data_IF_759791827111
#
_entry.id   IF_759791827111
#
_cell.length_a   1.000
_cell.length_b   1.000
_cell.length_c   1.000
_cell.angle_alpha   90.00
_cell.angle_beta   90.00
_cell.angle_gamma   90.00
#
_symmetry.space_group_name_H-M   'P 1'
#
loop_
_entity.id
_entity.type
_entity.pdbx_description
1 polymer ?
#
# COMPACT_ATOMS: atom_id res chain seq x y z
N UNK A 1 -13.93 7.64 1.80
CA UNK A 1 -11.52 7.82 2.52
C UNK A 1 -10.93 7.35 1.03
N UNK A 2 -9.92 7.75 0.67
CA UNK A 2 -9.37 7.70 -0.50
C UNK A 2 -7.89 7.82 -0.39
N UNK A 3 -6.48 6.82 -0.82
CA UNK A 3 -5.51 7.20 -1.01
C UNK A 3 -5.46 8.54 -2.14
N UNK A 4 -4.04 9.40 -2.16
CA UNK A 4 -4.06 10.41 -2.70
C UNK A 4 -2.09 11.13 -2.38
N UNK A 5 -1.98 11.65 -3.87
CA UNK A 5 -0.37 11.86 -3.68
C UNK A 5 -0.36 13.67 -3.37
N UNK A 6 -0.13 13.70 -2.78
CA UNK A 6 0.02 15.34 -2.40
C UNK A 6 1.00 15.81 -3.69
N UNK A 7 0.60 16.80 -4.57
CA UNK A 7 1.35 17.25 -6.09
C UNK A 7 1.85 18.63 -5.69
N UNK A 8 1.58 19.07 -4.46
CA UNK A 8 1.81 20.90 -4.43
C UNK A 8 0.70 21.57 -3.63
N UNK A 9 1.50 22.74 -3.18
CA UNK A 9 0.38 23.77 -2.56
C UNK A 9 -0.11 24.98 -2.64
N UNK A 10 -1.47 24.96 -2.76
CA UNK A 10 -2.42 26.41 -2.90
C UNK A 10 -1.79 27.35 -2.22
N UNK A 11 -1.99 28.62 -2.49
CA UNK A 11 -2.12 29.55 -2.01
C UNK A 11 -3.27 30.57 -2.77
N UNK A 12 -3.91 31.49 -1.72
CA UNK A 12 -5.03 32.04 -1.46
C UNK A 12 -4.98 33.39 -1.27
N UNK A 13 -5.08 34.87 -1.63
CA UNK A 13 -4.72 36.20 -1.17
C UNK A 13 -6.16 36.16 -0.57
N UNK A 14 -7.31 35.60 -1.70
CA UNK A 14 -9.01 36.33 -1.78
C UNK A 14 -9.24 34.39 -1.44
N UNK A 15 -10.45 34.13 -0.34
CA UNK A 15 -10.79 33.10 -0.15
C UNK A 15 -11.59 33.33 1.20
N UNK A 16 -12.73 32.30 1.38
CA UNK A 16 -13.45 32.13 2.04
C UNK A 16 -13.01 32.29 4.07
N UNK A 17 -13.31 33.37 4.70
CA UNK A 17 -12.83 33.62 6.10
C UNK A 17 -12.21 32.66 6.56
N UNK A 18 -12.76 31.07 6.53
CA UNK A 18 -12.88 29.85 7.21
C UNK A 18 -11.87 29.52 7.04
N UNK A 19 -11.02 29.57 5.82
CA UNK A 19 -10.19 29.02 4.83
C UNK A 19 -8.64 29.76 5.50
N UNK A 20 -8.72 30.98 6.46
CA UNK A 20 -7.11 31.71 6.52
C UNK A 20 -6.82 30.73 7.96
N UNK A 21 -5.73 30.76 7.80
CA UNK A 21 -4.88 29.79 8.71
C UNK A 21 -4.54 28.36 8.35
N UNK A 22 -5.50 28.51 7.39
CA UNK A 22 -5.10 26.58 6.95
C UNK A 22 -4.42 26.28 6.12
N UNK A 23 -3.52 25.46 6.15
CA UNK A 23 -2.48 24.68 5.14
C UNK A 23 -3.27 24.49 3.93
N UNK A 24 -3.37 24.46 2.42
CA UNK A 24 -4.01 23.82 1.50
C UNK A 24 -3.33 23.22 0.51
N UNK A 25 -3.63 22.50 0.59
CA UNK A 25 -2.96 21.01 -0.81
C UNK A 25 -3.44 20.72 -2.25
N UNK A 26 -2.45 20.46 -2.93
CA UNK A 26 -3.63 19.70 -4.36
C UNK A 26 -2.98 18.52 -4.64
N UNK A 27 -4.11 17.37 -3.62
CA UNK A 27 -3.85 15.96 -4.17
C UNK A 27 -4.39 15.74 -5.42
N UNK A 28 -3.71 14.96 -6.13
CA UNK A 28 -4.30 13.67 -6.85
C UNK A 28 -4.53 12.50 -6.35
N UNK A 29 -5.63 12.49 -6.12
CA UNK A 29 -6.23 10.98 -5.83
C UNK A 29 -5.65 9.54 -6.78
N UNK A 30 -5.97 8.63 -6.02
CA UNK A 30 -4.86 7.62 -6.60
C UNK A 30 -5.98 6.14 -6.28
N UNK A 31 -5.72 5.42 -8.13
CA UNK A 31 -6.13 3.88 -8.41
C UNK A 31 -5.79 2.84 -7.29
N UNK A 32 -6.44 2.23 -6.92
CA UNK A 32 -5.72 0.79 -6.62
C UNK A 32 -4.14 0.35 -6.94
N UNK A 33 -3.91 0.26 -7.87
CA UNK A 33 -2.67 0.39 -8.83
C UNK A 33 -1.57 1.49 -8.77
N UNK A 34 -1.65 2.20 -8.16
CA UNK A 34 -1.26 3.81 -7.79
C UNK A 34 -1.27 4.73 -8.95
N UNK A 35 -1.50 5.14 -10.27
CA UNK A 35 -2.57 5.87 -11.09
C UNK A 35 -3.07 6.68 -10.76
N UNK A 36 -3.05 7.92 -11.20
CA UNK A 36 -3.65 8.98 -10.70
C UNK A 36 -5.08 8.80 -10.96
N UNK A 37 -6.61 8.79 -10.31
CA UNK A 37 -7.39 8.78 -10.26
C UNK A 37 -8.50 9.94 -10.14
N UNK A 38 -8.81 10.23 -11.48
CA UNK A 38 -10.28 11.54 -12.19
C UNK A 38 -8.76 12.89 -11.45
N UNK A 39 -9.78 13.85 -11.34
CA UNK A 39 -8.92 15.16 -11.28
C UNK A 39 -8.45 15.60 -10.07
N UNK A 40 -7.06 16.67 -9.97
CA UNK A 40 -6.61 17.10 -8.90
C UNK A 40 -7.31 17.87 -7.82
N UNK A 41 -7.43 17.59 -6.51
CA UNK A 41 -8.56 18.34 -5.37
C UNK A 41 -7.59 19.28 -4.59
N UNK A 42 -8.50 20.03 -4.11
CA UNK A 42 -7.89 21.01 -2.99
C UNK A 42 -8.35 20.25 -1.55
N UNK A 43 -7.26 19.98 -0.97
CA UNK A 43 -7.72 19.53 0.21
C UNK A 43 -7.19 20.30 1.22
N UNK A 44 -7.42 20.37 3.00
CA UNK A 44 -7.09 20.98 4.01
C UNK A 44 -6.29 20.38 4.79
N UNK A 45 -4.68 20.38 5.34
CA UNK A 45 -4.02 20.19 5.57
C UNK A 45 -3.91 20.32 7.38
N UNK A 46 -3.82 19.18 7.70
CA UNK A 46 -4.13 19.78 9.64
C UNK A 46 -2.58 18.90 10.31
N UNK A 47 -2.11 17.81 9.42
CA UNK A 47 -1.28 17.07 9.62
C UNK A 47 0.08 17.28 9.37
N UNK A 48 0.53 18.04 8.36
CA UNK A 48 1.15 18.76 7.83
C UNK A 48 2.28 17.87 7.29
N UNK A 49 1.58 17.56 5.63
CA UNK A 49 1.72 16.72 5.07
C UNK A 49 2.69 17.26 3.79
N UNK A 50 4.08 16.53 3.02
CA UNK A 50 4.81 17.04 2.53
C UNK A 50 4.26 16.95 0.77
N UNK A 51 4.84 17.86 -0.34
CA UNK A 51 4.70 17.45 -1.38
C UNK A 51 5.37 16.38 -2.04
N UNK A 52 4.88 15.11 -2.26
CA UNK A 52 5.07 13.88 -3.14
C UNK A 52 4.83 12.59 -1.86
N UNK A 53 4.18 13.07 -0.36
CA UNK A 53 3.70 12.13 0.60
C UNK A 53 2.08 11.83 -0.03
N UNK A 54 1.70 10.12 0.01
CA UNK A 54 0.65 9.44 -0.47
C UNK A 54 0.01 9.63 1.35
N UNK A 55 -0.99 10.16 1.23
CA UNK A 55 -1.87 11.19 2.30
C UNK A 55 -3.25 9.61 1.94
N UNK A 56 -4.25 9.99 3.43
CA UNK A 56 -5.37 9.29 3.07
C UNK A 56 -6.59 10.59 3.32
N UNK A 57 -7.30 11.05 2.28
CA UNK A 57 -8.28 12.11 2.36
C UNK A 57 -9.30 11.55 2.27
N UNK A 58 -10.63 12.56 2.44
CA UNK A 58 -11.92 12.16 2.92
C UNK A 58 -12.62 13.21 2.13
N UNK A 59 -13.45 13.21 1.38
CA UNK A 59 -14.76 13.87 0.99
C UNK A 59 -15.93 14.46 1.71
N UNK A 60 -15.80 14.72 3.34
CA UNK A 60 -17.22 14.93 3.98
C UNK A 60 -17.05 16.25 4.69
N UNK A 61 -18.02 17.13 4.44
CA UNK A 61 -17.97 18.22 4.50
C UNK A 61 -18.42 18.11 6.12
N UNK A 62 -19.19 17.26 6.94
CA UNK A 62 -18.84 16.84 8.18
C UNK A 62 -17.75 16.75 8.56
N UNK A 63 -16.74 15.99 8.53
CA UNK A 63 -15.43 15.43 8.62
C UNK A 63 -14.84 16.78 9.00
N UNK A 64 -14.75 17.93 7.60
CA UNK A 64 -14.38 19.23 6.97
C UNK A 64 -14.73 20.39 8.47
N UNK A 65 -15.83 20.04 8.90
CA UNK A 65 -16.54 21.58 10.26
C UNK A 65 -16.20 20.77 11.47
N UNK A 66 -15.89 19.47 11.41
CA UNK A 66 -15.49 19.66 12.82
C UNK A 66 -13.92 19.55 13.01
N UNK A 67 -13.29 19.34 11.87
CA UNK A 67 -11.40 19.14 12.02
C UNK A 67 -11.53 21.13 12.27
N UNK A 68 -12.57 21.90 11.21
CA UNK A 68 -11.97 23.24 11.33
C UNK A 68 -12.77 24.17 12.67
N UNK A 69 -13.52 22.99 12.74
CA UNK A 69 -14.04 23.79 14.47
C UNK A 69 -15.04 25.32 14.20
N UNK A 70 -15.52 24.65 12.55
CA UNK A 70 -16.73 25.35 12.08
C UNK A 70 -17.61 25.50 10.82
N UNK A 71 -18.79 25.69 11.61
CA UNK A 71 -20.30 24.92 10.85
C UNK A 71 -20.66 25.00 9.44
N UNK A 72 -20.05 26.59 9.33
CA UNK A 72 -20.18 27.11 8.07
C UNK A 72 -18.81 27.24 6.81
N UNK A 73 -18.30 26.06 6.79
CA UNK A 73 -16.48 25.89 5.81
C UNK A 73 -17.35 25.37 4.53
N UNK A 74 -16.38 25.53 2.88
CA UNK A 74 -16.72 25.52 2.41
C UNK A 74 -16.10 24.24 1.91
N UNK A 75 -14.66 23.85 2.71
CA UNK A 75 -14.00 22.74 2.59
C UNK A 75 -14.62 21.45 3.14
N UNK A 76 -14.28 20.60 1.68
CA UNK A 76 -15.06 19.53 1.21
C UNK A 76 -13.72 18.40 1.50
N UNK A 77 -12.44 18.67 1.40
CA UNK A 77 -11.20 17.15 1.38
C UNK A 77 -10.69 18.31 2.31
N UNK A 78 -10.65 16.82 2.82
CA UNK A 78 -9.61 17.11 4.44
C UNK A 78 -8.58 16.01 4.29
N UNK A 79 -7.08 15.99 4.85
CA UNK A 79 -6.09 14.99 4.44
C UNK A 79 -6.52 14.55 6.34
N UNK A 80 -6.55 13.26 6.52
CA UNK A 80 -7.03 12.37 7.79
C UNK A 80 -6.11 11.31 8.14
N UNK A 81 -4.82 11.51 7.56
CA UNK A 81 -3.94 10.41 7.67
C UNK A 81 -2.55 10.46 6.50
N UNK A 82 -1.45 10.60 7.08
CA UNK A 82 -0.41 10.42 5.89
C UNK A 82 -0.28 8.90 5.87
N UNK A 83 0.30 8.07 4.57
CA UNK A 83 0.45 6.87 4.37
C UNK A 83 1.77 6.36 4.70
N UNK A 84 2.25 5.76 5.83
CA UNK A 84 3.51 5.01 5.94
C UNK A 84 3.60 3.92 5.10
N UNK A 85 4.64 3.53 4.24
CA UNK A 85 4.73 2.50 3.97
C UNK A 85 4.92 1.86 4.76
N UNK A 86 4.65 0.27 4.54
CA UNK A 86 4.95 -0.73 5.59
C UNK A 86 6.40 -1.31 4.45
N UNK A 87 7.25 -1.35 5.48
CA UNK A 87 8.41 -2.08 5.46
C UNK A 87 8.09 -3.46 4.79
N UNK A 88 8.57 -4.41 4.00
CA UNK A 88 7.96 -5.76 3.57
C UNK A 88 8.01 -6.45 5.23
N UNK A 89 7.65 -7.27 6.06
CA UNK A 89 7.71 -7.86 6.87
C UNK A 89 8.44 -8.71 6.85
N UNK A 90 10.11 -8.59 7.24
CA UNK A 90 10.82 -9.66 6.68
C UNK A 90 10.43 -10.93 7.90
N UNK A 91 9.59 -11.54 7.03
CA UNK A 91 9.59 -12.55 7.52
C UNK A 91 10.89 -13.22 7.23
N UNK A 92 12.28 -13.58 8.49
CA UNK A 92 13.18 -13.55 8.54
C UNK A 92 12.75 -15.32 8.62
N UNK A 93 13.31 -16.31 8.12
CA UNK A 93 12.65 -17.95 8.33
C UNK A 93 12.88 -18.14 9.50
N UNK A 94 11.89 -18.27 10.51
CA UNK A 94 11.97 -18.79 12.03
C UNK A 94 11.89 -20.39 11.23
N UNK A 95 12.76 -20.44 10.95
CA UNK A 95 13.57 -22.40 10.73
C UNK A 95 14.54 -22.42 10.60
N UNK A 96 15.57 -22.79 11.31
CA UNK A 96 16.87 -23.93 11.11
C UNK A 96 16.43 -24.62 9.85
N UNK A 97 17.32 -24.43 8.86
CA UNK A 97 17.11 -25.60 8.14
C UNK A 97 17.20 -26.76 8.50
N UNK A 98 15.51 -27.28 8.50
CA UNK A 98 15.66 -28.86 9.20
C UNK A 98 16.71 -29.68 7.94
N UNK A 99 17.99 -30.30 8.40
CA UNK A 99 18.82 -31.24 8.00
C UNK A 99 17.87 -31.98 7.01
N UNK A 100 17.45 -31.84 5.92
CA UNK A 100 16.97 -32.58 4.51
C UNK A 100 17.42 -34.19 5.14
N UNK A 101 16.12 -35.35 5.20
CA UNK A 101 16.77 -36.57 5.69
C UNK A 101 17.34 -37.11 4.42
N UNK A 102 18.50 -37.63 4.57
CA UNK A 102 19.55 -38.51 4.18
C UNK A 102 18.82 -39.51 3.26
N UNK A 103 19.23 -39.36 1.89
CA UNK A 103 18.39 -39.62 1.02
C UNK A 103 18.68 -42.07 1.26
N UNK A 104 17.77 -42.27 1.37
CA UNK A 104 17.64 -44.01 1.75
C UNK A 104 18.48 -45.15 1.14
N UNK A 105 19.80 -45.35 1.45
CA UNK A 105 20.40 -46.29 0.47
C UNK A 105 19.57 -46.82 -0.35
N UNK A 106 19.79 -47.19 -1.57
CA UNK A 106 18.98 -47.76 -2.83
C UNK A 106 19.17 -49.13 -2.76
N UNK A 107 17.67 -50.17 -2.74
CA UNK A 107 17.72 -50.89 -2.37
C UNK A 107 18.74 -52.32 -3.03
N UNK A 108 19.13 -53.41 -2.48
CA UNK A 108 20.20 -54.03 -3.12
C UNK A 108 19.63 -54.69 -4.90
N UNK A 109 21.02 -55.19 -5.58
CA UNK A 109 20.09 -55.51 -6.73
C UNK A 109 19.56 -56.79 -6.45
N UNK A 110 18.64 -56.94 -7.09
CA UNK A 110 17.59 -58.74 -7.37
C UNK A 110 18.86 -59.47 -8.14
N UNK A 111 18.86 -60.63 -7.60
CA UNK A 111 19.67 -61.65 -8.36
C UNK A 111 18.95 -62.32 -9.52
N UNK A 112 19.80 -61.95 -10.90
CA UNK A 112 19.51 -62.40 -12.00
C UNK A 112 19.68 -63.60 -12.27
N UNK A 113 18.53 -64.22 -12.73
CA UNK A 113 17.76 -65.34 -13.01
C UNK A 113 18.62 -65.84 -14.26
N UNK A 114 19.87 -67.05 -14.18
CA UNK A 114 20.17 -67.47 -15.34
C UNK A 114 18.88 -68.29 -16.26
N UNK A 115 18.47 -67.88 -17.56
CA UNK A 115 17.73 -68.89 -18.30
C UNK A 115 18.50 -69.78 -19.21
N UNK A 116 18.51 -70.91 -19.01
CA UNK A 116 18.79 -72.13 -19.63
C UNK A 116 18.32 -72.05 -21.25
N UNK A 117 19.39 -71.98 -22.17
CA UNK A 117 19.01 -72.16 -23.56
C UNK A 117 19.00 -73.56 -23.65
N UNK A 118 17.27 -73.45 -24.30
CA UNK A 118 16.96 -75.10 -24.88
C UNK A 118 17.41 -75.03 -26.09
N UNK A 119 17.98 -75.78 -26.41
CA UNK A 119 18.75 -76.12 -27.78
C UNK A 119 17.37 -76.56 -28.82
N UNK A 120 16.84 -76.32 -29.60
CA UNK A 120 16.49 -77.01 -30.90
C UNK A 120 16.95 -77.16 -32.07
N UNK A 121 17.22 -78.50 -32.58
CA UNK A 121 17.25 -79.09 -33.89
C UNK A 121 16.90 -78.95 -34.67
#
# INVERSE_FOLDING_TARGET
MQTAKVIGRATATIKHPTLNGWRLLVIQPLALDGGPDGEPQLAVDFLGSSVGSIVIAAADGSASKEIMGVNNTPARWIITGIYDQQEPENLAPTGQPESAPEPEPAPAPKPRRKRTAKKKS
#
